data_IF_944950844020
#
_entry.id   IF_944950844020
#
_cell.length_a   1.000
_cell.length_b   1.000
_cell.length_c   1.000
_cell.angle_alpha   90.00
_cell.angle_beta   90.00
_cell.angle_gamma   90.00
#
_symmetry.space_group_name_H-M   'P 1'
#
loop_
_entity.id
_entity.type
_entity.pdbx_description
1 polymer ?
#
# COMPACT_ATOMS: atom_id res chain seq x y z
N UNK A 1 -25.01 3.76 -22.55
CA UNK A 1 -23.74 2.70 -21.80
C UNK A 1 -23.97 2.83 -20.19
N UNK A 2 -24.64 1.74 -19.80
CA UNK A 2 -24.56 2.07 -18.42
C UNK A 2 -23.39 2.30 -17.04
N UNK A 3 -22.55 3.10 -16.83
CA UNK A 3 -21.56 3.08 -16.17
C UNK A 3 -21.99 2.74 -14.94
N UNK A 4 -21.78 1.16 -14.43
CA UNK A 4 -22.15 0.32 -13.34
C UNK A 4 -21.29 1.38 -11.75
N UNK A 5 -21.71 1.83 -11.24
CA UNK A 5 -20.42 2.93 -10.72
C UNK A 5 -20.48 2.09 -9.00
N UNK A 6 -20.51 1.12 -9.04
CA UNK A 6 -20.24 0.31 -7.99
C UNK A 6 -19.73 -1.13 -7.87
N UNK A 7 -19.46 -1.53 -9.28
CA UNK A 7 -19.16 -3.33 -9.96
C UNK A 7 -17.68 -3.08 -8.48
N UNK A 8 -17.61 -3.92 -7.66
CA UNK A 8 -16.56 -4.14 -6.92
C UNK A 8 -15.48 -5.04 -7.92
N UNK A 9 -14.26 -4.00 -8.12
CA UNK A 9 -13.24 -4.40 -8.88
C UNK A 9 -12.35 -5.33 -8.09
N UNK A 10 -12.58 -6.72 -8.47
CA UNK A 10 -11.74 -7.73 -7.70
C UNK A 10 -10.41 -7.57 -8.71
N UNK A 11 -10.07 -7.37 -9.91
CA UNK A 11 -8.89 -7.02 -9.96
C UNK A 11 -8.62 -6.06 -9.52
N UNK A 12 -8.83 -4.67 -9.19
CA UNK A 12 -8.22 -3.86 -8.40
C UNK A 12 -7.90 -3.59 -6.91
N UNK A 13 -8.40 -4.53 -6.36
CA UNK A 13 -8.35 -4.99 -5.09
C UNK A 13 -7.65 -5.90 -4.83
N UNK A 14 -7.39 -7.25 -5.61
CA UNK A 14 -6.21 -7.95 -6.13
C UNK A 14 -4.56 -7.44 -6.07
N UNK A 15 -4.46 -6.09 -7.08
CA UNK A 15 -3.55 -5.61 -7.35
C UNK A 15 -3.32 -4.62 -5.98
N UNK A 16 -3.59 -4.13 -5.19
CA UNK A 16 -3.99 -3.27 -3.85
C UNK A 16 -3.24 -4.78 -3.62
N UNK A 17 -3.90 -5.62 -2.73
CA UNK A 17 -3.43 -6.55 -1.47
C UNK A 17 -1.76 -7.02 -2.17
N UNK A 18 -1.87 -7.51 -3.63
CA UNK A 18 -0.34 -8.10 -3.63
C UNK A 18 0.55 -7.10 -3.51
N UNK A 19 0.22 -5.84 -3.95
CA UNK A 19 1.16 -4.42 -3.55
C UNK A 19 1.77 -4.12 -2.28
N UNK A 20 0.48 -4.48 -1.35
CA UNK A 20 0.60 -4.48 0.10
C UNK A 20 1.28 -4.98 0.75
N UNK A 21 1.70 -6.35 -0.20
CA UNK A 21 1.92 -7.55 0.56
C UNK A 21 3.45 -7.89 0.51
N UNK A 22 3.76 -7.20 -0.89
CA UNK A 22 4.92 -6.76 -1.48
C UNK A 22 5.69 -6.06 -0.61
N UNK A 23 5.05 -5.18 -0.68
CA UNK A 23 5.49 -3.36 0.49
C UNK A 23 5.71 -3.89 2.04
N UNK A 24 5.54 -4.58 2.37
CA UNK A 24 5.23 -5.13 3.75
C UNK A 24 6.47 -5.78 3.86
N UNK A 25 6.21 -6.98 2.50
CA UNK A 25 7.57 -8.08 3.37
C UNK A 25 8.82 -7.75 2.90
N UNK A 26 9.05 -6.24 1.95
CA UNK A 26 10.09 -6.05 1.15
C UNK A 26 10.56 -4.69 2.94
N UNK A 27 9.92 -4.11 3.83
CA UNK A 27 10.21 -3.74 4.76
C UNK A 27 10.84 -4.35 5.95
N UNK A 28 10.15 -5.91 6.27
CA UNK A 28 10.28 -6.54 7.38
C UNK A 28 11.94 -7.12 6.35
N UNK A 29 12.74 -7.35 5.49
CA UNK A 29 12.92 -8.00 4.41
C UNK A 29 14.39 -7.25 4.76
N UNK A 30 14.42 -5.77 4.79
CA UNK A 30 15.51 -4.60 5.21
C UNK A 30 15.26 -4.41 6.84
N UNK A 31 14.65 -4.67 7.74
CA UNK A 31 14.47 -4.43 9.00
C UNK A 31 14.52 -3.03 9.73
N UNK A 32 13.58 -2.55 8.97
CA UNK A 32 13.01 -1.05 9.15
C UNK A 32 12.33 -1.21 10.57
N UNK A 33 13.00 -0.22 11.25
CA UNK A 33 11.96 0.41 12.37
C UNK A 33 10.72 0.54 12.21
N UNK A 34 10.19 0.90 10.90
CA UNK A 34 8.89 0.51 10.07
C UNK A 34 7.98 -0.03 10.81
N UNK A 35 8.85 -1.54 11.11
CA UNK A 35 8.43 -2.78 11.40
C UNK A 35 8.40 -3.56 12.75
N UNK A 36 8.99 -2.42 13.81
CA UNK A 36 8.76 -2.52 14.99
C UNK A 36 7.31 -2.63 15.73
N UNK A 37 7.09 -4.17 16.50
CA UNK A 37 5.96 -4.32 17.23
C UNK A 37 4.90 -3.06 17.09
N UNK A 38 5.82 -1.55 17.78
CA UNK A 38 4.96 -0.74 18.32
C UNK A 38 5.05 0.49 17.11
N UNK A 39 4.96 0.13 15.93
CA UNK A 39 4.92 1.23 14.74
C UNK A 39 4.46 0.54 13.96
N UNK A 40 4.60 -0.96 13.95
CA UNK A 40 4.25 -1.79 12.54
C UNK A 40 2.73 -1.99 12.23
N UNK A 41 1.42 -1.52 12.88
CA UNK A 41 0.17 -1.27 12.98
C UNK A 41 -0.17 0.21 12.28
N UNK A 42 0.80 1.21 12.15
CA UNK A 42 0.71 2.52 11.89
C UNK A 42 1.49 2.21 10.34
N UNK A 43 3.02 1.87 10.46
CA UNK A 43 2.84 1.47 8.84
C UNK A 43 2.33 1.09 8.12
N UNK A 44 1.56 -0.28 8.35
CA UNK A 44 0.67 -0.75 7.87
C UNK A 44 -0.38 -0.23 7.49
N UNK A 45 -0.90 0.46 7.98
CA UNK A 45 -1.97 1.40 7.77
C UNK A 45 -1.82 2.73 6.99
N UNK A 46 -0.43 3.21 6.73
CA UNK A 46 0.11 4.42 5.65
C UNK A 46 0.56 3.76 4.87
N UNK A 47 0.99 2.88 4.63
CA UNK A 47 1.23 1.45 3.00
C UNK A 47 -0.41 1.73 2.41
N UNK A 48 -1.45 0.88 2.97
CA UNK A 48 -2.61 0.34 2.49
C UNK A 48 -3.15 1.89 2.08
N UNK A 49 -3.01 2.65 3.07
CA UNK A 49 -3.87 4.35 2.69
C UNK A 49 -3.21 4.46 0.90
N UNK A 50 -1.89 4.62 1.35
CA UNK A 50 -1.35 4.82 0.02
C UNK A 50 -1.34 4.17 -1.20
N UNK A 51 -1.36 2.71 -1.18
CA UNK A 51 -1.80 1.85 -1.90
C UNK A 51 -3.21 2.00 -2.74
N UNK A 52 -4.13 2.42 -1.49
CA UNK A 52 -5.80 2.08 -2.07
C UNK A 52 -6.14 3.49 -2.63
N UNK A 53 -5.14 4.47 -2.49
CA UNK A 53 -4.97 6.31 -3.19
C UNK A 53 -4.78 5.82 -4.43
N UNK A 54 -3.81 5.83 -4.82
CA UNK A 54 -2.78 5.67 -5.91
C UNK A 54 -3.50 4.72 -7.11
N UNK A 55 -3.87 3.44 -6.67
CA UNK A 55 -5.08 2.33 -7.21
C UNK A 55 -5.99 3.26 -7.53
N UNK A 56 -6.86 4.40 -6.87
CA UNK A 56 -8.27 5.24 -7.14
C UNK A 56 -7.10 5.99 -7.81
N UNK A 57 -6.40 6.90 -7.97
CA UNK A 57 -5.89 7.32 -9.16
C UNK A 57 -5.29 6.97 -10.59
N UNK A 58 -5.58 5.96 -10.51
CA UNK A 58 -5.49 4.92 -12.05
C UNK A 58 -4.45 4.23 -11.80
N UNK A 59 -3.47 3.95 -11.08
CA UNK A 59 -2.06 3.33 -11.12
C UNK A 59 -2.49 1.90 -10.60
N UNK A 60 -2.22 1.11 -11.87
CA UNK A 60 -2.44 -0.20 -11.24
C UNK A 60 -1.03 -1.07 -11.46
N UNK A 61 -0.47 -0.37 -11.78
CA UNK A 61 1.26 -1.44 -11.71
C UNK A 61 1.21 -2.02 -10.32
N UNK A 62 1.43 -3.20 -9.77
CA UNK A 62 1.49 -3.41 -8.25
C UNK A 62 3.21 -3.43 -7.95
N UNK A 63 4.10 -2.84 -8.75
CA UNK A 63 5.22 -2.64 -8.77
C UNK A 63 5.77 -0.88 -8.32
N UNK A 64 4.67 -0.47 -8.76
CA UNK A 64 4.79 1.18 -8.84
C UNK A 64 3.60 1.40 -7.35
N UNK A 65 3.10 0.99 -7.52
CA UNK A 65 1.97 1.16 -5.73
C UNK A 65 2.94 0.41 -4.79
N UNK A 66 3.42 -0.17 -4.75
CA UNK A 66 4.70 -0.93 -3.71
C UNK A 66 5.74 0.47 -4.30
N UNK A 67 6.21 0.52 -4.81
CA UNK A 67 7.66 1.47 -4.39
C UNK A 67 6.80 2.85 -4.03
N UNK A 68 6.39 3.64 -4.50
CA UNK A 68 5.37 4.64 -3.70
C UNK A 68 5.13 4.98 -3.01
N UNK A 69 4.21 3.69 -1.75
CA UNK A 69 3.97 3.49 -0.94
C UNK A 69 4.98 3.36 0.27
N UNK A 70 6.63 2.62 -0.72
CA UNK A 70 7.61 2.32 0.49
C UNK A 70 8.08 3.72 0.65
N UNK A 71 8.27 4.68 -0.48
CA UNK A 71 8.79 6.17 -0.20
C UNK A 71 7.54 7.13 0.21
N UNK A 72 6.60 6.69 0.57
CA UNK A 72 5.90 7.39 1.18
C UNK A 72 5.84 6.96 2.80
N UNK A 73 5.84 6.23 3.09
CA UNK A 73 5.94 5.25 4.60
C UNK A 73 7.68 6.25 5.14
N UNK A 74 8.27 5.60 4.33
CA UNK A 74 9.92 6.52 4.57
C UNK A 74 9.88 7.84 5.15
N UNK A 75 9.00 8.43 3.88
CA UNK A 75 8.85 9.95 4.15
C UNK A 75 8.21 10.68 5.03
N UNK A 76 7.33 9.66 5.60
CA UNK A 76 6.16 9.82 6.57
C UNK A 76 6.16 8.85 7.70
N UNK A 77 7.03 8.33 8.29
CA UNK A 77 6.96 7.50 9.50
C UNK A 77 5.85 8.09 10.61
N UNK A 78 5.41 6.32 11.06
CA UNK A 78 4.45 6.89 12.05
C UNK A 78 5.23 7.34 13.20
N UNK A 79 4.43 8.65 13.37
CA UNK A 79 4.34 9.55 14.65
C UNK A 79 4.06 8.73 16.19
N UNK A 80 5.25 7.99 16.19
CA UNK A 80 5.23 6.94 17.56
C UNK A 80 4.92 7.88 19.18
#
# INVERSE_FOLDING_TARGET
MVETPLAFDFNKTRTVCDAFDDAWACLQGVGSDLTEPSKSLASRTILAKRIIEMADQGLMDVTELRDDALAFVQHNPPSG
#
